data_IF_154964698061
#
_entry.id   IF_154964698061
#
_cell.length_a   1.000
_cell.length_b   1.000
_cell.length_c   1.000
_cell.angle_alpha   90.00
_cell.angle_beta   90.00
_cell.angle_gamma   90.00
#
_symmetry.space_group_name_H-M   'P 1'
#
loop_
_entity.id
_entity.type
_entity.pdbx_description
1 polymer ?
#
# COMPACT_ATOMS: atom_id res chain seq x y z
N UNK A 1 16.11 -26.31 -72.24
CA UNK A 1 16.50 -25.97 -70.73
C UNK A 1 14.94 -25.52 -70.30
N UNK A 2 14.26 -25.89 -69.40
CA UNK A 2 12.98 -25.16 -68.76
C UNK A 2 13.48 -25.91 -67.52
N UNK A 3 13.83 -25.24 -66.52
CA UNK A 3 13.84 -25.36 -65.07
C UNK A 3 12.36 -25.23 -64.35
N UNK A 4 11.96 -26.00 -63.97
CA UNK A 4 10.54 -26.07 -63.14
C UNK A 4 10.96 -26.16 -61.75
N UNK A 5 11.02 -24.67 -60.87
CA UNK A 5 11.47 -24.57 -59.27
C UNK A 5 9.74 -24.66 -58.60
N UNK A 6 9.88 -25.89 -57.37
CA UNK A 6 8.45 -26.39 -57.25
C UNK A 6 8.88 -25.43 -56.05
N UNK A 7 8.42 -24.39 -55.95
CA UNK A 7 8.11 -23.44 -54.22
C UNK A 7 7.33 -23.45 -53.65
N UNK A 8 7.43 -24.79 -52.46
CA UNK A 8 6.74 -25.19 -51.57
C UNK A 8 6.57 -23.87 -50.50
N UNK A 9 5.33 -23.47 -50.74
CA UNK A 9 4.86 -22.18 -49.36
C UNK A 9 4.97 -23.40 -48.18
N UNK A 10 5.39 -23.33 -47.18
CA UNK A 10 5.09 -23.84 -46.31
C UNK A 10 4.35 -22.74 -45.41
N UNK A 11 2.43 -22.49 -45.21
CA UNK A 11 1.55 -21.69 -44.76
C UNK A 11 2.16 -22.07 -43.03
N UNK A 12 3.02 -21.80 -42.53
CA UNK A 12 3.24 -21.64 -41.23
C UNK A 12 1.79 -20.92 -40.70
N UNK A 13 1.05 -21.33 -40.30
CA UNK A 13 0.02 -21.07 -39.99
C UNK A 13 0.11 -20.61 -38.22
N UNK A 14 0.64 -19.93 -37.49
CA UNK A 14 1.18 -19.62 -36.40
C UNK A 14 -0.47 -19.68 -35.52
N UNK A 15 -0.70 -20.77 -34.93
CA UNK A 15 -1.68 -20.70 -33.80
C UNK A 15 -0.70 -19.40 -32.84
N UNK A 16 -1.03 -17.67 -32.98
CA UNK A 16 -0.84 -17.49 -32.03
C UNK A 16 -2.64 -17.86 -31.02
N UNK A 17 -1.90 -18.38 -29.66
CA UNK A 17 -2.44 -19.08 -28.89
C UNK A 17 -2.57 -17.43 -27.71
N UNK A 18 -3.12 -16.08 -28.60
CA UNK A 18 -3.27 -15.68 -27.42
C UNK A 18 -4.23 -16.08 -26.30
N UNK A 19 -3.23 -16.97 -25.02
CA UNK A 19 -3.84 -17.23 -24.40
C UNK A 19 -3.91 -15.61 -23.38
N UNK A 20 -5.12 -14.83 -23.37
CA UNK A 20 -5.82 -13.90 -22.49
C UNK A 20 -4.80 -14.28 -21.49
N UNK A 21 -3.97 -13.44 -20.66
CA UNK A 21 -3.43 -13.71 -19.43
C UNK A 21 -4.75 -13.60 -18.83
N UNK A 22 -5.89 -14.14 -18.56
CA UNK A 22 -6.66 -13.33 -17.65
C UNK A 22 -5.80 -13.93 -16.44
N UNK A 23 -5.67 -12.59 -15.83
CA UNK A 23 -5.12 -12.48 -14.49
C UNK A 23 -5.91 -12.84 -13.63
N UNK A 24 -5.97 -13.82 -13.02
CA UNK A 24 -6.83 -14.98 -12.21
C UNK A 24 -6.54 -14.07 -10.44
N UNK A 25 -7.38 -13.77 -10.47
CA UNK A 25 -6.99 -13.34 -8.94
C UNK A 25 -7.26 -14.03 -7.89
N UNK A 26 -6.33 -14.02 -7.25
CA UNK A 26 -6.47 -15.34 -6.36
C UNK A 26 -7.43 -14.75 -5.01
N UNK A 27 -8.28 -15.76 -4.89
CA UNK A 27 -9.42 -15.68 -3.32
C UNK A 27 -8.47 -16.43 -2.43
N UNK A 28 -8.46 -15.76 -1.29
CA UNK A 28 -7.99 -15.51 0.11
C UNK A 28 -9.07 -16.98 0.93
N UNK A 29 -8.07 -17.77 0.98
CA UNK A 29 -9.01 -18.92 1.82
C UNK A 29 -8.10 -19.44 3.51
N UNK A 30 -9.16 -18.89 4.39
CA UNK A 30 -8.44 -19.14 5.60
C UNK A 30 -9.06 -20.25 6.71
N UNK A 31 -9.06 -21.08 7.32
CA UNK A 31 -8.94 -21.87 8.52
C UNK A 31 -9.09 -21.27 9.66
N UNK A 32 -10.20 -21.78 10.74
CA UNK A 32 -10.22 -21.35 11.95
C UNK A 32 -10.19 -23.18 12.34
N UNK A 33 -9.39 -23.21 12.72
CA UNK A 33 -8.85 -25.03 13.74
C UNK A 33 -8.61 -24.11 15.63
N UNK A 34 -8.79 -24.84 16.12
CA UNK A 34 -8.53 -24.76 17.04
C UNK A 34 -7.08 -24.34 17.50
N UNK A 35 -6.03 -24.96 17.20
CA UNK A 35 -4.82 -24.74 17.29
C UNK A 35 -3.92 -23.76 17.00
N UNK A 36 -4.66 -23.16 15.56
CA UNK A 36 -4.16 -22.19 14.79
C UNK A 36 -4.96 -21.00 14.42
N UNK A 37 -5.72 -20.47 15.48
CA UNK A 37 -6.87 -19.40 15.17
C UNK A 37 -6.46 -18.53 13.80
N UNK A 38 -7.08 -18.25 12.79
CA UNK A 38 -6.54 -17.11 12.08
C UNK A 38 -5.23 -17.55 11.09
N UNK A 39 -5.13 -18.65 10.53
CA UNK A 39 -4.29 -19.16 9.04
C UNK A 39 -5.06 -18.71 8.15
N UNK A 40 -4.56 -18.43 6.90
CA UNK A 40 -4.76 -18.10 5.53
C UNK A 40 -3.75 -18.71 4.38
N UNK A 41 -4.18 -18.79 3.26
CA UNK A 41 -3.60 -18.89 2.16
C UNK A 41 -4.80 -18.39 0.96
N UNK A 42 -3.94 -18.48 -0.44
CA UNK A 42 -4.57 -18.38 -1.51
C UNK A 42 -5.00 -19.47 -2.66
N UNK A 43 -5.82 -19.46 -3.16
CA UNK A 43 -6.70 -20.34 -4.16
C UNK A 43 -6.89 -19.51 -5.72
N UNK A 44 -6.29 -20.28 -6.70
CA UNK A 44 -6.95 -19.83 -7.75
C UNK A 44 -8.04 -19.91 -8.24
N UNK A 45 -8.90 -20.00 -9.28
CA UNK A 45 -10.20 -19.45 -9.74
C UNK A 45 -10.91 -21.06 -10.06
N UNK A 46 -9.81 -22.28 -10.18
CA UNK A 46 -10.10 -23.49 -10.17
C UNK A 46 -10.67 -24.46 -8.44
N UNK A 47 -9.52 -23.50 -7.58
CA UNK A 47 -9.56 -23.83 -6.44
C UNK A 47 -8.26 -24.40 -6.16
N UNK A 48 -7.02 -24.36 -6.79
CA UNK A 48 -5.83 -25.24 -6.87
C UNK A 48 -5.09 -24.51 -5.70
N UNK A 49 -4.28 -24.78 -4.66
CA UNK A 49 -3.78 -24.27 -3.84
C UNK A 49 -2.66 -23.49 -4.08
N UNK A 50 -2.25 -22.20 -4.27
CA UNK A 50 -1.32 -20.93 -4.73
C UNK A 50 -0.38 -21.10 -3.84
N UNK A 51 -0.62 -20.25 -2.57
CA UNK A 51 -0.52 -20.07 -1.61
C UNK A 51 -1.24 -21.11 -0.01
N UNK A 52 -0.41 -21.77 0.21
CA UNK A 52 -0.24 -23.00 1.19
C UNK A 52 -0.90 -22.05 2.49
N UNK A 53 -2.41 -22.48 3.16
CA UNK A 53 -2.20 -22.09 4.47
C UNK A 53 -1.48 -22.15 5.55
N UNK A 54 -0.85 -21.27 5.89
CA UNK A 54 0.03 -21.51 7.24
C UNK A 54 1.14 -20.86 7.04
N UNK A 55 1.70 -20.63 5.42
CA UNK A 55 2.32 -20.47 4.82
C UNK A 55 2.98 -18.79 5.93
N UNK A 56 1.92 -17.74 5.56
CA UNK A 56 2.49 -16.63 6.10
C UNK A 56 1.29 -16.79 7.82
N UNK A 57 1.39 -16.22 8.80
CA UNK A 57 0.24 -16.25 10.04
C UNK A 57 -0.79 -15.65 9.53
N UNK A 58 -1.12 -14.84 8.39
CA UNK A 58 -2.01 -14.17 7.76
C UNK A 58 -2.01 -13.86 6.60
N UNK A 59 -2.83 -13.80 5.74
CA UNK A 59 -3.02 -12.64 4.74
C UNK A 59 -4.33 -11.72 4.83
N UNK A 60 -4.00 -10.53 4.39
CA UNK A 60 -5.05 -9.63 4.96
C UNK A 60 -6.29 -8.91 3.69
N UNK A 61 -5.21 -9.40 2.33
CA UNK A 61 -5.93 -9.05 1.21
C UNK A 61 -6.93 -10.30 0.75
N UNK A 62 -8.41 -9.98 0.45
CA UNK A 62 -9.09 -10.78 0.13
C UNK A 62 -8.89 -11.34 -1.26
N UNK A 63 -8.74 -10.12 -2.03
CA UNK A 63 -8.48 -10.90 -3.66
C UNK A 63 -6.95 -10.09 -4.21
N UNK A 64 -6.34 -11.43 -3.97
CA UNK A 64 -4.72 -11.05 -4.49
C UNK A 64 -4.67 -11.09 -6.33
N UNK A 65 -4.53 -9.77 -6.59
CA UNK A 65 -4.58 -9.47 -8.01
C UNK A 65 -3.23 -8.96 -8.38
N UNK A 66 -2.41 -8.17 -8.10
CA UNK A 66 -1.30 -7.73 -8.46
C UNK A 66 -0.42 -7.72 -6.58
N UNK A 67 -1.12 -7.40 -5.90
CA UNK A 67 0.00 -7.61 -4.45
C UNK A 67 -0.50 -8.14 -3.66
N UNK A 68 -0.40 -8.66 -2.84
CA UNK A 68 -1.04 -8.94 -1.02
C UNK A 68 -0.32 -8.82 -0.01
N UNK A 69 -1.28 -7.72 1.59
CA UNK A 69 -0.56 -7.86 2.11
C UNK A 69 -1.09 -8.82 3.45
N UNK A 70 1.03 -9.85 3.55
CA UNK A 70 0.84 -10.32 4.51
C UNK A 70 1.67 -10.27 5.65
N UNK A 71 1.37 -10.88 6.91
CA UNK A 71 2.29 -10.59 8.26
C UNK A 71 3.39 -11.90 8.02
N UNK A 72 4.29 -12.10 8.11
CA UNK A 72 5.39 -12.95 8.22
C UNK A 72 5.44 -14.01 9.69
N UNK A 73 5.88 -15.14 9.40
CA UNK A 73 5.85 -16.13 10.90
C UNK A 73 6.81 -15.53 11.72
N UNK A 74 7.74 -14.96 11.71
CA UNK A 74 9.15 -14.85 12.59
C UNK A 74 9.34 -12.58 11.92
N UNK A 75 8.40 -12.43 11.95
CA UNK A 75 8.22 -10.66 11.65
C UNK A 75 6.94 -10.49 12.73
N UNK A 76 7.32 -8.86 13.15
CA UNK A 76 6.07 -8.08 13.69
C UNK A 76 5.57 -7.28 12.13
N UNK A 77 5.93 -7.43 11.26
CA UNK A 77 5.84 -6.27 10.08
C UNK A 77 4.82 -7.00 9.48
N UNK A 78 4.09 -6.36 8.44
CA UNK A 78 3.27 -6.67 7.64
C UNK A 78 3.67 -5.97 6.22
N UNK A 79 3.75 -6.79 5.24
CA UNK A 79 4.36 -6.67 4.19
C UNK A 79 3.57 -6.97 3.03
N UNK A 80 3.81 -5.79 1.91
CA UNK A 80 3.15 -6.40 0.83
C UNK A 80 3.99 -7.16 -0.25
N UNK A 81 3.63 -8.04 -0.32
CA UNK A 81 3.93 -9.38 -1.38
C UNK A 81 3.08 -8.98 -2.70
N UNK A 82 4.12 -9.70 -4.32
CA UNK A 82 3.76 -9.55 -5.36
C UNK A 82 3.14 -10.99 -5.41
N UNK A 83 3.09 -11.29 -7.15
CA UNK A 83 2.37 -12.64 -6.72
C UNK A 83 3.77 -14.11 -7.29
N UNK A 84 5.12 -13.41 -7.35
CA UNK A 84 6.08 -14.55 -6.88
C UNK A 84 6.68 -14.49 -5.79
N UNK A 85 5.85 -14.15 -4.52
CA UNK A 85 5.92 -13.47 -3.17
C UNK A 85 7.61 -12.87 -2.70
N UNK A 86 7.54 -11.65 -3.95
CA UNK A 86 8.61 -11.05 -3.32
C UNK A 86 8.16 -9.79 -2.80
N UNK A 87 8.41 -9.64 -0.98
CA UNK A 87 8.36 -8.68 -0.50
C UNK A 87 8.85 -7.38 -1.49
N UNK A 88 7.73 -6.09 -1.88
CA UNK A 88 7.69 -4.99 -2.03
C UNK A 88 8.40 -4.07 -0.92
N UNK A 89 7.45 -3.67 0.23
CA UNK A 89 7.88 -2.67 0.67
C UNK A 89 6.92 -3.02 2.44
N UNK A 90 7.33 -2.66 3.66
CA UNK A 90 6.69 -2.78 4.89
C UNK A 90 5.31 -1.69 4.85
N UNK A 91 4.22 -2.56 4.84
CA UNK A 91 2.90 -1.60 5.47
C UNK A 91 3.16 -0.91 6.79
N UNK A 92 2.71 -0.04 6.66
CA UNK A 92 2.52 0.89 8.50
C UNK A 92 1.76 -0.10 9.35
N UNK A 93 2.14 -0.46 10.22
CA UNK A 93 1.48 -1.18 11.51
C UNK A 93 0.17 -0.67 12.01
N UNK A 94 -0.78 -0.40 12.39
CA UNK A 94 -1.63 0.06 13.30
C UNK A 94 -2.18 -1.31 14.38
N UNK A 95 -3.12 -0.73 15.06
CA UNK A 95 -3.04 -1.24 16.53
C UNK A 95 -3.10 -2.60 16.35
N UNK A 96 -3.90 -3.22 15.38
CA UNK A 96 -4.83 -4.44 15.34
C UNK A 96 -4.26 -5.58 14.24
N UNK A 97 -3.36 -4.69 13.32
CA UNK A 97 -3.51 -5.00 11.50
C UNK A 97 -2.91 -4.38 10.68
N UNK A 98 -2.03 -4.13 9.61
CA UNK A 98 -1.70 -3.18 8.59
C UNK A 98 -2.24 -1.95 8.49
N UNK A 99 -2.28 -1.18 7.74
CA UNK A 99 -2.90 0.31 7.83
C UNK A 99 -3.69 -0.18 6.24
N UNK A 100 -4.78 0.39 6.36
CA UNK A 100 -5.88 0.25 5.00
C UNK A 100 -5.79 1.30 3.63
N UNK A 101 -6.27 0.50 3.08
CA UNK A 101 -6.18 1.54 1.52
C UNK A 101 -7.39 2.74 1.82
N UNK A 102 -6.78 4.54 1.73
CA UNK A 102 -7.76 5.17 1.35
C UNK A 102 -7.31 5.78 0.13
N UNK A 103 -8.56 6.10 -0.36
CA UNK A 103 -8.45 6.78 -1.66
C UNK A 103 -7.00 6.21 -2.63
N UNK A 104 -7.78 4.58 -2.40
CA UNK A 104 -6.10 3.80 -4.02
C UNK A 104 -4.45 3.96 -3.10
N UNK A 105 -4.51 4.58 -2.00
CA UNK A 105 -3.44 4.51 -1.20
C UNK A 105 -3.20 3.82 0.23
N UNK A 106 -2.09 3.39 0.53
CA UNK A 106 -2.14 2.89 2.20
C UNK A 106 -0.51 3.42 2.45
N UNK A 107 -0.21 3.57 3.25
CA UNK A 107 1.46 4.08 4.34
C UNK A 107 1.90 2.98 4.61
N UNK A 108 3.16 3.88 3.95
CA UNK A 108 4.69 2.40 4.00
C UNK A 108 5.81 2.63 4.86
N UNK A 109 6.46 1.93 5.68
CA UNK A 109 6.91 2.52 6.56
C UNK A 109 8.64 1.86 5.76
N UNK A 110 9.73 2.83 5.95
CA UNK A 110 10.90 2.05 5.78
C UNK A 110 12.20 3.29 6.64
N UNK A 111 12.97 3.24 7.36
CA UNK A 111 13.95 4.04 7.58
C UNK A 111 13.65 4.70 9.01
N UNK A 112 12.21 4.38 9.65
CA UNK A 112 11.68 5.33 10.54
C UNK A 112 10.61 6.28 10.00
N UNK A 113 10.91 6.31 8.35
CA UNK A 113 9.89 7.06 7.85
C UNK A 113 8.53 6.95 7.09
N UNK A 114 7.27 7.51 6.81
CA UNK A 114 6.37 7.22 5.92
C UNK A 114 6.29 7.59 5.16
N UNK A 115 5.79 7.19 3.97
CA UNK A 115 5.37 6.84 2.41
C UNK A 115 4.08 6.51 2.03
N UNK A 116 4.04 6.21 0.76
CA UNK A 116 2.03 6.33 0.29
C UNK A 116 3.10 4.96 -0.74
N UNK A 117 2.10 3.96 -0.57
CA UNK A 117 2.54 3.29 -1.64
C UNK A 117 0.95 2.44 -2.39
N UNK A 118 0.76 2.31 -3.58
CA UNK A 118 -0.60 2.08 -4.48
C UNK A 118 -0.94 0.58 -3.90
N UNK A 119 -2.15 -0.40 -4.81
CA UNK A 119 -2.02 -1.50 -4.47
C UNK A 119 -1.90 -2.29 -6.27
N UNK A 120 -0.94 -1.61 -6.95
CA UNK A 120 -0.57 -2.11 -8.15
C UNK A 120 1.01 -2.35 -7.53
N UNK A 121 1.19 -2.03 -6.46
CA UNK A 121 2.89 -2.06 -5.78
C UNK A 121 4.05 -1.15 -6.02
N UNK A 122 3.31 0.30 -6.95
CA UNK A 122 4.45 1.10 -6.65
C UNK A 122 4.35 1.92 -5.61
N UNK A 123 5.26 2.26 -4.99
CA UNK A 123 5.77 3.68 -4.25
C UNK A 123 5.26 4.67 -5.32
N UNK A 124 4.33 5.56 -4.86
CA UNK A 124 3.64 6.55 -5.09
C UNK A 124 4.48 7.77 -4.76
N UNK A 125 4.53 7.76 -3.35
CA UNK A 125 5.46 8.75 -2.60
C UNK A 125 6.44 8.03 -1.59
N UNK A 126 7.59 8.55 -1.87
CA UNK A 126 8.83 7.85 -1.14
C UNK A 126 8.41 8.00 0.84
N UNK A 127 9.33 7.24 1.49
CA UNK A 127 9.20 7.35 2.63
C UNK A 127 10.18 8.43 3.43
N UNK A 128 9.69 9.65 3.28
CA UNK A 128 10.15 10.90 3.31
C UNK A 128 9.65 11.76 5.32
N UNK A 129 8.35 11.44 5.47
CA UNK A 129 7.99 12.37 6.94
C UNK A 129 7.62 11.22 8.01
N UNK A 130 7.92 12.13 9.04
CA UNK A 130 8.44 11.44 10.63
C UNK A 130 6.75 10.66 10.63
N UNK A 131 5.91 11.50 10.63
CA UNK A 131 4.64 10.84 10.61
C UNK A 131 4.17 11.35 9.15
N UNK A 132 2.66 10.20 8.57
CA UNK A 132 1.73 10.58 7.84
C UNK A 132 0.52 10.16 7.96
N UNK A 133 -0.53 11.08 7.76
CA UNK A 133 -1.79 10.74 8.27
C UNK A 133 -2.35 9.91 6.67
N UNK A 134 -3.80 8.86 6.85
CA UNK A 134 -4.29 8.97 5.45
C UNK A 134 -4.71 9.88 4.91
N UNK A 135 -4.88 9.54 3.31
CA UNK A 135 -5.48 10.76 2.33
C UNK A 135 -7.06 10.51 3.03
N UNK A 136 -7.18 11.75 2.72
CA UNK A 136 -8.54 11.71 2.60
C UNK A 136 -9.00 13.32 2.10
N UNK A 137 -9.67 13.51 1.07
CA UNK A 137 -10.28 14.74 0.35
C UNK A 137 -8.94 14.97 -0.76
N UNK A 138 -8.24 13.86 -1.07
CA UNK A 138 -7.13 14.19 -1.89
C UNK A 138 -6.19 14.69 -1.54
N UNK A 139 -5.84 14.56 -0.23
CA UNK A 139 -4.92 15.30 0.63
C UNK A 139 -4.21 14.54 1.89
N UNK A 140 -3.54 14.49 2.55
CA UNK A 140 -2.41 13.91 3.71
C UNK A 140 -1.80 14.99 3.86
N UNK A 141 -2.34 15.20 5.59
CA UNK A 141 -1.28 15.68 6.62
C UNK A 141 -0.02 15.06 6.98
N UNK A 142 1.33 15.47 7.17
CA UNK A 142 2.27 14.94 7.26
C UNK A 142 3.60 15.82 7.90
N UNK A 143 4.26 15.10 8.77
CA UNK A 143 4.55 15.83 9.60
C UNK A 143 6.50 15.68 9.19
N UNK A 144 7.43 16.36 9.40
CA UNK A 144 8.92 16.14 9.12
C UNK A 144 9.83 16.64 10.40
N UNK A 145 10.64 16.31 11.14
CA UNK A 145 11.41 16.81 12.54
C UNK A 145 10.61 16.73 13.39
N UNK A 146 9.91 15.68 13.43
CA UNK A 146 9.24 15.26 14.86
C UNK A 146 9.66 13.85 15.44
N UNK A 147 9.92 13.66 17.12
CA UNK A 147 10.19 12.64 17.32
C UNK A 147 8.95 12.04 17.84
N UNK A 148 8.88 10.40 17.74
CA UNK A 148 7.88 9.42 18.47
C UNK A 148 8.02 9.35 20.28
N UNK A 149 6.85 10.09 20.85
CA UNK A 149 7.66 9.84 22.39
C UNK A 149 6.30 9.03 23.00
N UNK A 150 6.61 8.61 24.14
CA UNK A 150 5.57 7.32 24.55
C UNK A 150 4.65 8.27 25.67
N UNK A 151 3.44 8.19 25.52
CA UNK A 151 2.42 9.06 25.94
C UNK A 151 1.37 8.03 26.84
N UNK A 152 1.57 7.60 28.11
CA UNK A 152 0.88 6.06 28.15
C UNK A 152 0.86 5.01 27.22
N UNK A 153 -0.31 4.53 26.80
CA UNK A 153 -0.32 3.40 26.08
C UNK A 153 -0.02 3.71 24.74
N UNK A 154 -0.09 5.11 24.33
CA UNK A 154 0.33 5.91 22.77
C UNK A 154 1.34 6.37 22.50
N UNK A 155 1.77 6.55 21.19
CA UNK A 155 2.89 7.27 20.92
C UNK A 155 2.49 8.82 19.91
N UNK A 156 2.92 10.02 20.78
CA UNK A 156 3.03 10.57 20.06
C UNK A 156 3.99 11.51 19.34
N UNK A 157 3.61 12.32 18.22
CA UNK A 157 4.73 13.08 17.46
C UNK A 157 5.02 14.37 18.22
N UNK A 158 5.99 14.68 19.25
CA UNK A 158 6.50 15.81 19.94
C UNK A 158 7.24 16.58 18.83
N UNK A 159 7.11 18.07 18.73
CA UNK A 159 8.21 18.79 17.71
C UNK A 159 7.64 18.29 16.24
N UNK A 160 8.49 18.51 15.65
CA UNK A 160 8.36 18.52 14.34
C UNK A 160 7.13 19.73 13.84
N UNK A 161 7.48 19.87 12.29
CA UNK A 161 6.25 21.00 11.33
C UNK A 161 5.62 20.08 10.19
N UNK A 162 4.45 20.70 10.66
CA UNK A 162 3.13 19.83 10.00
C UNK A 162 2.97 20.38 8.45
N UNK A 163 2.86 19.57 7.44
CA UNK A 163 2.53 20.09 5.93
C UNK A 163 1.21 19.27 5.84
N UNK A 164 0.98 19.65 4.46
CA UNK A 164 -0.22 19.23 3.90
C UNK A 164 0.00 18.80 2.16
N UNK A 165 0.27 17.64 2.08
CA UNK A 165 0.82 17.05 0.45
C UNK A 165 -0.58 16.63 -0.10
N UNK A 166 -0.56 16.50 -1.67
CA UNK A 166 -1.51 16.03 -2.36
C UNK A 166 -1.05 14.24 -2.93
N UNK A 167 -2.02 13.72 -3.97
CA UNK A 167 -1.62 12.25 -3.91
C UNK A 167 -0.13 11.93 -4.76
N UNK A 168 0.68 13.26 -5.55
CA UNK A 168 1.66 13.25 -6.21
C UNK A 168 2.74 13.43 -4.52
N UNK A 169 2.45 13.90 -3.80
CA UNK A 169 3.66 14.19 -2.72
C UNK A 169 3.34 15.49 -2.63
N UNK A 170 3.31 16.35 -3.61
CA UNK A 170 3.40 17.89 -3.48
C UNK A 170 2.90 18.36 -2.47
N UNK A 171 3.47 19.41 -1.88
CA UNK A 171 3.21 20.32 -0.88
C UNK A 171 1.83 20.92 -1.49
N UNK A 172 0.72 21.01 -0.86
CA UNK A 172 -0.14 22.10 -1.10
C UNK A 172 0.16 23.34 0.33
N UNK A 173 0.49 22.74 1.52
CA UNK A 173 0.92 23.56 2.59
C UNK A 173 1.98 22.96 3.11
N UNK A 174 3.35 24.03 3.00
CA UNK A 174 4.64 23.80 3.44
C UNK A 174 4.60 23.01 4.73
N UNK A 175 5.46 22.09 5.30
CA UNK A 175 5.78 21.23 6.11
C UNK A 175 6.35 22.72 7.58
N UNK A 176 5.70 23.60 7.73
CA UNK A 176 6.01 25.01 8.65
C UNK A 176 5.35 25.27 9.55
N UNK A 177 4.07 24.40 9.92
CA UNK A 177 3.00 24.64 10.95
C UNK A 177 3.21 23.56 12.36
N UNK A 178 2.78 24.37 13.82
CA UNK A 178 3.21 23.64 14.69
C UNK A 178 2.34 22.22 14.55
N UNK A 179 1.19 22.72 13.99
CA UNK A 179 -0.19 21.46 14.07
C UNK A 179 -1.30 21.63 13.09
N UNK A 180 -1.65 21.21 12.13
CA UNK A 180 -2.27 20.69 11.35
C UNK A 180 -3.86 19.88 11.46
N UNK A 181 -5.34 20.83 11.29
CA UNK A 181 -6.17 20.03 11.71
C UNK A 181 -7.44 20.15 10.50
N UNK A 182 -7.68 19.00 10.35
CA UNK A 182 -8.86 19.24 9.22
C UNK A 182 -10.14 20.11 9.74
N UNK A 183 -11.06 21.13 8.79
CA UNK A 183 -12.13 21.19 9.40
C UNK A 183 -13.22 20.73 9.14
N UNK A 184 -14.38 20.94 9.20
CA UNK A 184 -15.62 20.50 8.89
C UNK A 184 -15.90 20.51 7.29
N UNK A 185 -15.25 22.15 7.29
CA UNK A 185 -15.55 22.31 5.62
C UNK A 185 -14.15 21.88 4.80
N UNK A 186 -15.16 21.56 3.55
CA UNK A 186 -13.63 20.73 2.66
C UNK A 186 -12.87 22.18 2.27
N UNK A 187 -11.47 22.07 2.38
CA UNK A 187 -10.66 22.60 1.61
C UNK A 187 -9.99 23.47 3.13
N UNK A 188 -10.45 23.65 4.44
CA UNK A 188 -10.52 24.42 5.05
C UNK A 188 -9.90 23.42 5.97
N UNK A 189 -8.61 24.47 6.78
CA UNK A 189 -7.52 23.59 7.55
C UNK A 189 -7.30 24.49 8.84
N UNK A 190 -7.22 24.00 10.31
CA UNK A 190 -7.11 25.01 10.92
C UNK A 190 -5.82 24.65 11.55
N UNK A 191 -4.72 25.54 11.19
CA UNK A 191 -3.53 25.47 11.65
C UNK A 191 -2.41 25.70 12.70
N UNK A 192 -1.96 25.54 13.58
CA UNK A 192 -1.34 26.34 14.72
C UNK A 192 0.04 27.05 14.17
N UNK A 193 0.55 27.88 13.73
CA UNK A 193 1.88 28.55 13.47
C UNK A 193 2.48 28.91 14.76
N UNK A 194 3.40 29.04 15.50
CA UNK A 194 4.21 29.59 16.87
C UNK A 194 3.28 30.38 17.69
N UNK A 195 2.37 28.87 18.14
CA UNK A 195 1.47 28.68 18.98
C UNK A 195 -0.13 29.69 18.56
N UNK A 196 -0.07 30.47 18.03
CA UNK A 196 -1.12 30.98 17.09
C UNK A 196 -2.28 30.41 16.34
N UNK A 197 -3.24 30.31 16.25
CA UNK A 197 -4.39 29.62 15.58
C UNK A 197 -5.23 30.46 14.36
N UNK A 198 -4.76 29.68 13.04
CA UNK A 198 -5.75 30.42 11.87
C UNK A 198 -6.15 29.29 11.13
N UNK A 199 -6.80 30.05 10.54
CA UNK A 199 -7.75 29.01 9.69
C UNK A 199 -7.09 29.38 8.15
N UNK A 200 -7.16 28.56 7.56
CA UNK A 200 -6.26 28.48 6.10
C UNK A 200 -7.77 27.94 4.89
N UNK A 201 -7.42 28.41 3.76
CA UNK A 201 -8.06 28.02 2.74
C UNK A 201 -7.96 27.19 1.42
N UNK A 202 -7.14 26.13 1.17
CA UNK A 202 -6.52 26.13 0.24
C UNK A 202 -7.61 25.70 -1.38
N UNK A 203 -7.10 26.27 -2.33
CA UNK A 203 -7.71 25.78 -3.62
C UNK A 203 -8.02 24.90 -4.39
#
# INVERSE_FOLDING_TARGET
MKKYIFLFLILCFSLSFCTSAQNKILKRISTSDELTPYSSGYIDSKGDTIIPIGKYVYCFTENFDKIAIVILRNSKNYVAINRKENVLFEVLSMDNGPDYVQEGLLRIRKNDKTGYANMDGKIVIQPLYDLALPFKNESAIVAIGGRYVQSGEYQNLEGGKWGLIDKKGKYILQPIYDRIFRTQKPNKFKVIENGEEKILKTL
#
